data_IF_906265538998
#
_entry.id   IF_906265538998
#
_cell.length_a   1.000
_cell.length_b   1.000
_cell.length_c   1.000
_cell.angle_alpha   90.00
_cell.angle_beta   90.00
_cell.angle_gamma   90.00
#
_symmetry.space_group_name_H-M   'P 1'
#
loop_
_entity.id
_entity.type
_entity.pdbx_description
1 polymer ?
#
# COMPACT_ATOMS: atom_id res chain seq x y z
N UNK A 1 -53.31 29.54 -12.92
CA UNK A 1 -52.78 27.53 -12.07
C UNK A 1 -51.44 27.52 -12.70
N UNK A 2 -51.06 28.73 -13.08
CA UNK A 2 -49.07 28.60 -13.39
C UNK A 2 -48.07 29.26 -12.65
N UNK A 3 -48.81 29.83 -11.25
CA UNK A 3 -47.76 30.20 -10.32
C UNK A 3 -47.18 29.40 -9.52
N UNK A 4 -47.89 28.15 -9.48
CA UNK A 4 -47.36 27.23 -8.60
C UNK A 4 -46.31 26.48 -9.26
N UNK A 5 -46.37 26.11 -10.84
CA UNK A 5 -45.23 25.34 -11.10
C UNK A 5 -43.69 26.42 -11.21
N UNK A 6 -43.67 27.76 -11.17
CA UNK A 6 -42.60 28.38 -11.40
C UNK A 6 -41.94 28.18 -9.79
N UNK A 7 -42.80 28.00 -9.16
CA UNK A 7 -41.79 28.11 -7.74
C UNK A 7 -40.87 26.71 -7.21
N UNK A 8 -42.32 25.32 -7.95
CA UNK A 8 -41.53 24.53 -8.21
C UNK A 8 -40.04 24.25 -8.68
N UNK A 9 -40.41 24.70 -9.87
CA UNK A 9 -38.84 24.43 -11.01
C UNK A 9 -37.57 25.27 -10.39
N UNK A 10 -37.88 26.78 -9.49
CA UNK A 10 -37.28 27.37 -8.97
C UNK A 10 -36.48 26.43 -8.11
N UNK A 11 -37.37 26.23 -7.10
CA UNK A 11 -36.96 25.27 -6.00
C UNK A 11 -35.87 23.80 -6.26
N UNK A 12 -36.64 23.24 -7.45
CA UNK A 12 -35.77 21.87 -8.04
C UNK A 12 -34.00 22.33 -8.30
N UNK A 13 -33.82 23.67 -9.41
CA UNK A 13 -33.16 23.63 -9.42
C UNK A 13 -31.92 24.41 -8.39
N UNK A 14 -32.22 25.05 -7.60
CA UNK A 14 -32.02 25.61 -5.94
C UNK A 14 -31.33 24.18 -5.42
N UNK A 15 -32.51 23.48 -5.11
CA UNK A 15 -31.87 21.81 -4.52
C UNK A 15 -30.49 21.13 -5.65
N UNK A 16 -31.07 21.36 -6.90
CA UNK A 16 -29.49 20.69 -7.52
C UNK A 16 -28.39 21.49 -7.89
N UNK A 17 -28.83 22.90 -8.02
CA UNK A 17 -27.00 23.89 -7.82
C UNK A 17 -26.26 23.62 -6.65
N UNK A 18 -27.10 23.46 -5.05
CA UNK A 18 -26.80 23.27 -3.87
C UNK A 18 -26.05 22.00 -3.58
N UNK A 19 -26.89 20.94 -4.14
CA UNK A 19 -26.17 19.28 -4.27
C UNK A 19 -25.09 19.16 -5.16
N UNK A 20 -24.98 19.79 -6.31
CA UNK A 20 -24.27 20.20 -6.96
C UNK A 20 -22.71 20.87 -6.29
N UNK A 21 -22.98 22.13 -5.75
CA UNK A 21 -22.00 22.77 -4.65
C UNK A 21 -21.61 22.28 -3.47
N UNK A 22 -22.50 21.51 -3.13
CA UNK A 22 -21.82 20.47 -1.59
C UNK A 22 -21.14 19.42 -2.12
N UNK A 23 -21.48 18.55 -3.78
CA UNK A 23 -20.67 17.93 -4.06
C UNK A 23 -19.50 18.46 -4.52
N UNK A 24 -18.97 19.57 -4.94
CA UNK A 24 -17.74 19.96 -5.22
C UNK A 24 -17.10 20.55 -3.95
N UNK A 25 -18.06 20.94 -2.55
CA UNK A 25 -17.80 21.48 -1.68
C UNK A 25 -16.61 20.57 -0.68
N UNK A 26 -16.43 19.51 -0.67
CA UNK A 26 -15.30 18.30 -0.19
C UNK A 26 -14.27 17.95 -0.84
N UNK A 27 -13.26 19.05 -1.12
CA UNK A 27 -11.48 18.77 -1.12
C UNK A 27 -11.81 18.91 0.27
N UNK A 28 -11.75 18.14 1.10
CA UNK A 28 -10.83 17.57 2.44
C UNK A 28 -9.62 17.53 2.80
N UNK A 29 -9.17 18.70 3.03
CA UNK A 29 -7.81 18.44 3.08
C UNK A 29 -7.00 17.22 4.00
N UNK A 30 -7.27 16.08 2.88
CA UNK A 30 -6.56 14.57 3.11
C UNK A 30 -4.77 15.35 2.78
N UNK A 31 -4.07 14.35 3.52
CA UNK A 31 -2.66 14.37 3.26
C UNK A 31 -2.89 13.83 1.94
N UNK A 32 -2.30 14.58 0.53
CA UNK A 32 -1.81 13.89 -0.50
C UNK A 32 -0.62 12.68 -0.27
N UNK A 33 -0.89 11.71 -1.13
CA UNK A 33 0.16 11.11 -0.74
C UNK A 33 1.60 11.71 -1.90
N UNK A 34 2.67 12.03 -1.03
CA UNK A 34 3.40 13.23 -1.45
C UNK A 34 4.20 12.22 -2.11
N UNK A 35 4.62 13.18 -3.86
CA UNK A 35 5.17 12.60 -4.89
C UNK A 35 5.93 13.40 -5.60
N UNK A 36 7.54 12.98 -5.51
CA UNK A 36 8.54 13.74 -6.35
C UNK A 36 8.65 12.88 -7.30
N UNK A 37 8.14 13.62 -8.35
CA UNK A 37 8.52 13.57 -9.93
C UNK A 37 9.95 13.54 -10.64
N UNK A 38 10.69 12.86 -9.83
CA UNK A 38 11.90 12.93 -9.78
C UNK A 38 12.42 11.54 -10.47
N UNK A 39 13.30 11.62 -11.64
CA UNK A 39 13.13 10.05 -12.22
C UNK A 39 14.34 9.59 -11.33
N UNK A 40 14.07 8.19 -10.80
CA UNK A 40 15.02 7.40 -10.07
C UNK A 40 16.43 7.09 -10.48
N UNK A 41 17.30 7.18 -9.77
CA UNK A 41 18.94 7.23 -10.39
C UNK A 41 19.13 5.48 -11.00
N UNK A 42 18.05 4.63 -10.63
CA UNK A 42 18.47 3.43 -11.71
C UNK A 42 17.41 3.00 -13.10
N UNK A 43 16.55 4.04 -13.44
CA UNK A 43 15.43 4.31 -14.24
C UNK A 43 16.13 5.11 -15.56
N UNK A 44 17.16 4.14 -16.07
CA UNK A 44 17.21 4.32 -17.51
C UNK A 44 16.93 4.11 -18.59
N UNK A 45 16.87 4.74 -19.96
CA UNK A 45 16.35 4.06 -21.20
C UNK A 45 16.51 2.48 -21.44
N UNK A 46 17.66 2.14 -21.33
CA UNK A 46 17.68 0.89 -21.56
C UNK A 46 17.32 -0.65 -20.64
N UNK A 47 16.79 -0.01 -19.78
CA UNK A 47 16.49 -0.64 -18.70
C UNK A 47 15.12 -1.84 -19.16
N UNK A 48 15.52 -2.76 -19.24
CA UNK A 48 13.92 -4.02 -19.55
C UNK A 48 13.23 -4.18 -18.77
N UNK A 49 14.11 -5.13 -17.30
CA UNK A 49 13.40 -5.85 -16.43
C UNK A 49 13.98 -5.64 -15.25
N UNK A 50 13.46 -5.57 -13.96
CA UNK A 50 13.73 -5.76 -12.78
C UNK A 50 12.74 -7.05 -12.10
N UNK A 51 14.19 -7.95 -11.95
CA UNK A 51 13.72 -8.74 -10.32
C UNK A 51 14.14 -8.17 -9.06
N UNK A 52 13.23 -7.87 -8.07
CA UNK A 52 13.20 -7.65 -6.68
C UNK A 52 12.75 -8.84 -5.62
N UNK A 53 14.20 -9.78 -5.26
CA UNK A 53 14.10 -11.03 -3.92
C UNK A 53 14.44 -10.16 -2.97
N UNK A 54 13.18 -10.44 -1.94
CA UNK A 54 14.03 -9.57 -0.98
C UNK A 54 13.24 -11.18 0.47
N UNK A 55 14.22 -11.09 1.80
CA UNK A 55 13.84 -11.45 2.59
C UNK A 55 12.38 -10.85 3.42
N UNK A 56 11.72 -11.30 4.25
CA UNK A 56 10.60 -10.85 5.35
C UNK A 56 11.46 -10.08 6.24
N UNK A 57 10.82 -8.97 6.71
CA UNK A 57 11.03 -8.13 8.05
C UNK A 57 11.56 -8.44 8.95
N UNK A 58 11.90 -7.86 9.97
CA UNK A 58 12.26 -8.23 11.40
C UNK A 58 11.02 -9.08 11.95
N UNK A 59 11.72 -10.12 12.77
CA UNK A 59 10.43 -11.09 13.58
C UNK A 59 10.73 -11.19 14.64
N UNK A 60 9.60 -11.50 15.42
CA UNK A 60 10.04 -12.68 16.74
C UNK A 60 10.61 -13.86 16.57
N UNK A 61 11.19 -14.57 17.52
CA UNK A 61 12.11 -15.58 17.09
C UNK A 61 11.03 -17.23 16.84
N UNK A 62 11.71 -18.15 16.00
CA UNK A 62 10.98 -19.66 16.06
C UNK A 62 10.63 -19.72 16.91
N UNK A 63 12.02 -20.67 17.48
CA UNK A 63 12.11 -20.98 18.92
C UNK A 63 13.50 -20.25 19.79
N UNK A 64 13.66 -20.91 21.05
CA UNK A 64 14.47 -20.22 21.92
C UNK A 64 14.92 -21.17 22.39
N UNK A 65 16.99 -21.42 23.20
CA UNK A 65 17.26 -22.13 23.84
C UNK A 65 16.64 -21.94 25.08
N UNK A 66 16.54 -23.07 26.28
CA UNK A 66 16.02 -23.25 27.34
C UNK A 66 16.54 -22.18 28.16
N UNK A 67 17.64 -21.73 28.12
CA UNK A 67 18.19 -21.05 28.97
C UNK A 67 17.92 -19.37 28.87
N UNK A 68 17.38 -18.88 27.72
CA UNK A 68 17.39 -18.22 27.23
C UNK A 68 16.37 -17.12 28.03
N UNK A 69 16.80 -15.78 28.62
CA UNK A 69 15.86 -14.98 29.37
C UNK A 69 14.59 -14.31 28.77
N UNK A 70 14.74 -14.39 27.38
CA UNK A 70 13.21 -14.20 26.29
C UNK A 70 12.84 -15.32 25.45
N UNK A 71 11.98 -16.14 26.43
CA UNK A 71 11.35 -17.43 25.63
C UNK A 71 10.85 -16.70 24.53
N UNK A 72 10.60 -17.54 23.66
CA UNK A 72 9.73 -17.14 22.15
C UNK A 72 8.16 -17.08 21.92
N UNK A 73 7.49 -17.93 23.33
CA UNK A 73 6.36 -17.36 23.90
C UNK A 73 5.87 -16.62 24.94
N UNK A 74 6.68 -15.83 24.91
CA UNK A 74 6.89 -14.63 26.05
C UNK A 74 6.35 -13.40 25.27
N UNK A 75 4.91 -13.12 24.87
CA UNK A 75 3.87 -12.12 24.62
C UNK A 75 4.08 -10.84 24.90
N UNK A 76 5.03 -10.93 26.16
CA UNK A 76 5.67 -9.73 26.75
C UNK A 76 6.61 -8.88 25.89
N UNK A 77 7.01 -9.64 25.80
CA UNK A 77 8.93 -9.05 24.83
C UNK A 77 8.07 -9.42 23.05
N UNK A 78 7.61 -10.53 22.86
CA UNK A 78 7.00 -10.91 21.47
C UNK A 78 5.56 -10.29 21.81
N UNK A 79 4.70 -9.11 20.87
CA UNK A 79 4.01 -9.12 21.33
C UNK A 79 3.24 -9.53 20.15
N UNK A 80 3.59 -10.24 19.12
CA UNK A 80 3.10 -10.63 17.81
C UNK A 80 3.26 -12.19 18.26
N UNK A 81 3.98 -12.57 18.98
CA UNK A 81 4.21 -14.32 18.92
C UNK A 81 5.36 -14.51 17.84
N UNK A 82 5.66 -16.32 18.38
CA UNK A 82 6.69 -16.33 17.51
C UNK A 82 6.85 -16.56 16.08
N UNK A 83 7.88 -16.01 15.36
CA UNK A 83 7.53 -15.85 13.98
C UNK A 83 7.26 -15.17 13.29
N UNK A 84 6.37 -14.09 13.95
CA UNK A 84 5.55 -13.24 13.64
C UNK A 84 6.37 -12.05 13.06
N UNK A 85 5.97 -11.40 12.30
CA UNK A 85 6.96 -10.25 11.88
C UNK A 85 6.61 -8.71 12.66
N UNK A 86 7.45 -8.39 12.96
CA UNK A 86 7.49 -7.20 14.49
C UNK A 86 7.10 -5.66 13.66
N UNK A 87 6.61 -4.71 14.43
CA UNK A 87 6.45 -3.19 14.32
C UNK A 87 7.73 -2.71 13.33
N UNK A 88 8.56 -3.38 13.90
CA UNK A 88 10.30 -2.97 13.19
C UNK A 88 10.16 -3.67 11.68
N UNK A 89 9.89 -4.84 11.70
CA UNK A 89 10.21 -5.33 10.27
C UNK A 89 9.04 -4.96 9.19
N UNK A 90 7.90 -4.35 10.02
CA UNK A 90 6.72 -3.61 9.38
C UNK A 90 7.61 -2.53 8.37
N UNK A 91 7.80 -1.12 9.44
CA UNK A 91 8.75 -0.17 9.22
C UNK A 91 9.55 -0.67 8.25
N UNK A 92 10.68 -1.35 8.22
CA UNK A 92 11.35 -2.30 7.23
C UNK A 92 10.85 -2.57 5.85
N UNK A 93 10.04 -3.07 5.86
CA UNK A 93 9.57 -3.12 4.25
C UNK A 93 8.75 -2.48 3.66
N UNK A 94 7.83 -1.52 4.15
CA UNK A 94 7.51 -0.18 3.87
C UNK A 94 8.54 0.92 3.17
N UNK A 95 9.65 0.97 4.34
CA UNK A 95 10.52 1.88 3.46
C UNK A 95 11.32 1.06 2.46
N UNK A 96 11.21 -0.34 2.73
CA UNK A 96 12.02 -0.74 1.73
C UNK A 96 11.55 -0.47 0.22
N UNK A 97 10.02 -0.85 0.03
CA UNK A 97 8.84 -0.42 -1.18
C UNK A 97 9.45 1.13 -1.45
N UNK A 98 9.24 2.03 -0.49
CA UNK A 98 9.53 3.42 -0.97
C UNK A 98 11.53 3.72 -1.34
N UNK A 99 12.38 3.03 -1.02
CA UNK A 99 13.57 2.61 -1.57
C UNK A 99 13.76 2.55 -3.30
N UNK A 100 12.63 1.03 -3.35
CA UNK A 100 12.51 0.54 -4.53
C UNK A 100 12.22 1.39 -5.64
N UNK A 101 11.24 2.05 -5.15
CA UNK A 101 10.32 3.33 -5.72
C UNK A 101 11.03 4.03 -6.42
N UNK A 102 12.27 4.73 -5.05
CA UNK A 102 12.47 5.86 -5.94
C UNK A 102 14.06 5.65 -6.52
N UNK A 103 14.33 4.19 -6.82
CA UNK A 103 15.44 3.77 -7.60
C UNK A 103 14.93 3.83 -9.09
N UNK A 104 14.15 3.25 -9.28
CA UNK A 104 13.09 3.07 -10.30
C UNK A 104 12.18 3.75 -11.11
N UNK A 105 11.91 5.15 -10.25
CA UNK A 105 10.64 5.88 -10.58
C UNK A 105 11.12 6.33 -12.02
N UNK A 106 9.91 6.06 -13.01
CA UNK A 106 9.94 6.32 -14.79
C UNK A 106 10.93 4.86 -15.14
N UNK A 107 10.84 3.85 -14.74
CA UNK A 107 10.80 2.56 -15.35
C UNK A 107 9.44 2.10 -15.09
N UNK A 108 9.24 1.95 -13.31
CA UNK A 108 7.97 1.87 -12.82
C UNK A 108 7.09 3.03 -12.82
N UNK A 109 6.00 2.67 -14.11
CA UNK A 109 5.04 3.45 -14.19
C UNK A 109 4.15 4.19 -12.16
N UNK A 110 3.78 5.30 -12.06
CA UNK A 110 3.12 5.79 -11.24
C UNK A 110 2.06 5.31 -11.03
N UNK A 111 1.56 4.70 -11.54
CA UNK A 111 0.18 3.78 -11.89
C UNK A 111 0.43 2.69 -11.50
N UNK A 112 -0.32 1.78 -10.65
CA UNK A 112 -0.20 0.34 -10.97
C UNK A 112 -0.71 -0.20 -12.21
N UNK A 113 -0.49 -1.21 -12.79
CA UNK A 113 -0.56 -1.89 -13.77
C UNK A 113 -0.36 -2.96 -14.01
N UNK A 114 -1.81 -4.21 -13.73
CA UNK A 114 -1.41 -5.69 -13.90
C UNK A 114 -0.42 -6.55 -15.17
N UNK A 115 -0.24 -6.15 -16.15
CA UNK A 115 0.93 -5.94 -17.35
C UNK A 115 1.99 -5.69 -17.31
N UNK A 116 2.31 -4.95 -16.26
CA UNK A 116 3.92 -4.29 -16.09
C UNK A 116 4.14 -5.17 -14.82
N UNK A 117 3.80 -5.57 -13.79
CA UNK A 117 4.35 -5.90 -12.54
C UNK A 117 3.29 -7.19 -11.80
N UNK A 118 4.10 -7.86 -11.12
CA UNK A 118 3.54 -9.24 -10.79
C UNK A 118 4.78 -9.16 -9.32
N UNK A 119 3.87 -9.43 -7.99
CA UNK A 119 4.28 -10.10 -6.94
C UNK A 119 3.65 -11.33 -6.49
N UNK A 120 5.18 -11.80 -6.02
CA UNK A 120 4.94 -13.57 -5.13
C UNK A 120 5.41 -13.16 -3.98
N UNK A 121 5.01 -14.06 -3.05
CA UNK A 121 5.37 -14.51 -2.07
C UNK A 121 5.29 -15.48 -1.39
N UNK A 122 6.33 -16.61 -0.32
CA UNK A 122 5.62 -17.58 0.33
C UNK A 122 4.60 -17.65 1.01
N UNK A 123 3.19 -18.67 1.28
CA UNK A 123 2.28 -18.53 2.52
C UNK A 123 2.78 -18.00 3.63
N UNK A 124 3.69 -18.23 4.15
CA UNK A 124 3.91 -17.91 6.10
C UNK A 124 3.13 -16.45 5.82
N UNK A 125 2.60 -15.80 7.75
CA UNK A 125 1.94 -14.58 7.73
C UNK A 125 2.98 -13.77 7.57
N UNK A 126 4.05 -14.22 7.94
CA UNK A 126 5.14 -13.13 8.05
C UNK A 126 5.58 -12.39 6.50
N UNK A 127 5.90 -13.52 5.40
CA UNK A 127 6.62 -13.00 4.44
C UNK A 127 5.07 -12.58 3.42
N UNK A 128 3.96 -12.96 3.72
CA UNK A 128 2.72 -12.07 3.15
C UNK A 128 2.25 -10.59 3.52
N UNK A 129 2.83 -10.64 5.14
CA UNK A 129 2.87 -8.66 5.47
C UNK A 129 3.41 -8.32 5.26
N UNK A 130 4.95 -8.90 5.02
CA UNK A 130 6.22 -8.10 4.14
C UNK A 130 5.63 -7.71 3.10
N UNK A 131 5.35 -8.41 1.85
CA UNK A 131 4.96 -8.31 0.85
C UNK A 131 3.92 -7.12 0.71
N UNK A 132 3.24 -7.27 1.77
CA UNK A 132 1.92 -6.24 1.24
C UNK A 132 2.60 -4.26 1.80
N UNK A 133 3.11 -4.75 2.70
CA UNK A 133 3.58 -3.35 3.09
C UNK A 133 5.23 -3.08 2.12
N UNK A 134 5.87 -3.73 1.51
CA UNK A 134 6.38 -3.59 0.44
C UNK A 134 6.13 -2.81 -0.37
N UNK A 135 4.78 -3.32 -1.07
CA UNK A 135 3.85 -2.78 -1.82
C UNK A 135 3.00 -1.53 -1.55
N UNK A 136 2.74 -1.36 -0.53
CA UNK A 136 2.15 0.13 0.14
C UNK A 136 3.23 1.27 -0.08
N UNK A 137 4.13 0.93 0.04
CA UNK A 137 5.50 1.44 -0.48
C UNK A 137 5.99 1.93 -1.88
N UNK A 138 6.50 0.55 -2.69
CA UNK A 138 6.10 0.68 -4.01
C UNK A 138 5.08 1.78 -4.71
N UNK A 139 3.85 1.46 -4.60
CA UNK A 139 2.54 1.87 -5.25
C UNK A 139 1.65 2.40 -4.55
N UNK A 140 2.06 3.86 -3.61
CA UNK A 140 1.00 4.80 -3.31
C UNK A 140 -0.08 5.04 -4.33
N UNK A 141 -1.76 4.99 -4.30
CA UNK A 141 -2.52 5.03 -5.02
C UNK A 141 -3.09 6.75 -5.33
N UNK A 142 -2.77 6.98 -6.62
CA UNK A 142 -3.21 8.52 -7.33
C UNK A 142 -3.96 7.85 -8.10
N UNK A 143 -4.97 9.26 -8.97
CA UNK A 143 -5.67 9.37 -9.59
C UNK A 143 -7.25 8.82 -9.12
N UNK A 144 -7.04 7.31 -10.35
CA UNK A 144 -8.52 6.52 -10.31
C UNK A 144 -7.72 5.55 -9.35
N UNK A 145 -6.87 5.19 -8.80
CA UNK A 145 -6.20 4.08 -7.89
C UNK A 145 -6.45 4.64 -6.28
N UNK A 146 -6.81 5.69 -6.16
CA UNK A 146 -6.94 6.55 -4.73
C UNK A 146 -8.62 5.89 -4.67
N UNK A 147 -9.11 4.19 -3.90
CA UNK A 147 -10.08 5.03 -3.44
C UNK A 147 -10.46 4.87 -2.26
N UNK A 148 -9.46 5.52 -1.05
CA UNK A 148 -9.94 6.86 -0.27
C UNK A 148 -8.67 7.29 0.27
N UNK A 149 -9.54 8.69 0.10
CA UNK A 149 -8.71 9.84 0.77
C UNK A 149 -8.01 9.80 1.80
N UNK A 150 -8.54 9.00 3.09
CA UNK A 150 -8.16 9.21 4.34
C UNK A 150 -6.95 8.00 4.29
N UNK A 151 -6.79 7.02 2.98
CA UNK A 151 -6.08 5.58 3.02
C UNK A 151 -5.48 5.88 2.11
N UNK A 152 -3.58 6.32 1.92
CA UNK A 152 -2.49 6.01 1.31
C UNK A 152 -2.45 4.49 0.93
N UNK A 153 -3.21 3.50 0.62
CA UNK A 153 -2.99 2.15 0.33
C UNK A 153 -4.18 1.69 -0.66
N UNK A 154 -3.06 0.55 -1.52
CA UNK A 154 -4.47 0.21 -2.38
C UNK A 154 -3.95 -1.34 -2.21
N UNK A 155 -5.10 -2.29 -2.63
CA UNK A 155 -5.02 -3.70 -2.56
C UNK A 155 -4.51 -4.12 -3.79
N UNK A 156 -3.17 -4.66 -3.90
CA UNK A 156 -2.23 -5.49 -5.05
C UNK A 156 -2.15 -6.68 -5.01
N UNK A 157 -2.55 -7.37 -5.88
CA UNK A 157 -1.95 -8.72 -6.16
C UNK A 157 -1.11 -9.52 -5.46
N UNK A 158 -0.70 -10.34 -4.84
CA UNK A 158 -0.01 -11.21 -3.87
C UNK A 158 0.09 -12.90 -4.40
N UNK A 159 0.40 -13.12 -5.37
CA UNK A 159 0.15 -14.72 -5.51
C UNK A 159 1.08 -15.60 -4.94
N UNK A 160 0.56 -16.81 -4.38
CA UNK A 160 1.24 -17.49 -3.49
C UNK A 160 2.44 -18.73 -4.19
N UNK A 161 3.90 -18.68 -3.90
CA UNK A 161 4.49 -19.47 -4.25
C UNK A 161 4.96 -20.34 -3.32
N UNK A 162 4.57 -21.71 -3.91
CA UNK A 162 4.54 -23.02 -3.16
C UNK A 162 5.60 -23.81 -3.31
N UNK A 163 7.03 -22.81 -3.63
CA UNK A 163 8.38 -24.11 -3.99
C UNK A 163 9.04 -24.08 -2.66
N UNK A 164 8.71 -22.67 -1.97
CA UNK A 164 9.67 -22.66 -0.63
C UNK A 164 9.03 -23.51 0.27
N UNK A 165 7.62 -24.22 0.44
CA UNK A 165 7.73 -24.71 1.69
C UNK A 165 7.74 -26.08 1.75
N UNK A 166 8.79 -26.59 1.63
CA UNK A 166 8.96 -27.81 1.87
C UNK A 166 10.63 -27.83 2.52
N UNK A 167 10.51 -27.30 3.49
CA UNK A 167 11.77 -27.53 4.59
C UNK A 167 11.37 -27.15 6.00
#
# INVERSE_FOLDING_TARGET
>A
MTRWLLFSSIVIVVVLTLVYYQSKGSTGGGRGCNDSNTRGTRSVPTLQFVIVVTRHGNRGPLSTVATSPYQSNDTSVWPYGVGELTQRGRNQMYKLGEKVRSMYNGFLDYTYRPGDFQAWSSPAGRTLQSAELFLAGLFPPTGFQLWNQDLCWQPLPIYPSSLDHYE
#
